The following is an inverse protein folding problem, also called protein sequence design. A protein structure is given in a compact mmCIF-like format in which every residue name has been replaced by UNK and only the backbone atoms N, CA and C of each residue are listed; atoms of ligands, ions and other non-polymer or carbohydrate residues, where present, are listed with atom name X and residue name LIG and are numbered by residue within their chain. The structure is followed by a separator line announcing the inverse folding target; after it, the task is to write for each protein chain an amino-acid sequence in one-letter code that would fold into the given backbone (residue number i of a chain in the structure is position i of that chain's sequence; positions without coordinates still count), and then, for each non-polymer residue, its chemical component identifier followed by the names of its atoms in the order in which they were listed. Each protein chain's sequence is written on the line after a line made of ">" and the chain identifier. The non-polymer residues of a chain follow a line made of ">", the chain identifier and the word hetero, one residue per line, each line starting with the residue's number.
data_IF_229445352193
#
_entry.id   IF_229445352193
#
_cell.length_a   1.000
_cell.length_b   1.000
_cell.length_c   1.000
_cell.angle_alpha   90.00
_cell.angle_beta   90.00
_cell.angle_gamma   90.00
#
_symmetry.space_group_name_H-M   'P 1'
#
loop_
_entity.id
_entity.type
_entity.pdbx_description
1 polymer ?
#
# COMPACT_ATOMS: atom_id res chain seq x y z
N UNK A 1 -34.43 -30.44 29.53
CA UNK A 1 -32.93 -31.54 29.17
C UNK A 1 -31.49 -30.53 29.11
N UNK A 2 -31.15 -30.26 30.12
CA UNK A 2 -29.87 -29.47 30.84
C UNK A 2 -28.64 -30.48 30.31
N UNK A 3 -27.86 -29.31 28.82
CA UNK A 3 -26.56 -30.00 28.23
C UNK A 3 -25.93 -30.67 29.41
N UNK A 4 -25.30 -31.73 29.32
CA UNK A 4 -24.27 -31.76 30.45
C UNK A 4 -23.10 -30.57 30.09
N UNK A 5 -23.06 -30.54 31.07
CA UNK A 5 -21.84 -28.53 31.28
C UNK A 5 -20.57 -29.44 30.22
N UNK A 6 -19.76 -30.90 30.40
CA UNK A 6 -18.79 -30.94 29.37
C UNK A 6 -18.92 -30.95 28.08
N UNK A 7 -20.39 -31.16 27.54
CA UNK A 7 -20.33 -31.00 25.88
C UNK A 7 -20.30 -29.77 25.90
N UNK A 8 -20.86 -28.15 26.57
CA UNK A 8 -20.82 -27.35 26.53
C UNK A 8 -19.64 -26.63 26.63
N UNK A 9 -18.99 -27.19 26.95
CA UNK A 9 -16.82 -26.54 26.84
C UNK A 9 -16.16 -27.50 25.94
N UNK A 10 -16.64 -28.27 25.25
CA UNK A 10 -16.15 -29.02 24.13
C UNK A 10 -16.71 -28.39 22.65
N UNK A 11 -17.69 -28.07 22.57
CA UNK A 11 -18.20 -27.31 21.49
C UNK A 11 -17.70 -25.88 21.75
N UNK A 12 -17.07 -25.07 22.87
CA UNK A 12 -16.37 -23.79 22.58
C UNK A 12 -14.76 -24.01 22.48
N UNK A 13 -14.68 -24.77 23.20
CA UNK A 13 -12.94 -25.08 22.79
C UNK A 13 -12.75 -25.71 20.86
N UNK A 14 -13.76 -26.41 20.88
CA UNK A 14 -13.96 -26.45 19.20
C UNK A 14 -14.10 -25.18 18.15
N UNK A 15 -15.11 -24.24 18.69
CA UNK A 15 -15.47 -23.17 17.87
C UNK A 15 -14.07 -22.23 17.91
N UNK A 16 -13.50 -22.10 19.39
CA UNK A 16 -12.36 -21.20 19.25
C UNK A 16 -11.13 -21.73 18.52
N UNK A 17 -10.88 -23.50 18.34
CA UNK A 17 -9.68 -23.87 17.59
C UNK A 17 -10.35 -23.52 16.21
N UNK A 18 -11.24 -23.58 15.64
CA UNK A 18 -11.78 -23.42 14.51
C UNK A 18 -11.48 -21.89 14.03
N UNK A 19 -12.06 -20.93 14.95
CA UNK A 19 -12.17 -19.46 14.41
C UNK A 19 -10.37 -19.02 14.70
N UNK A 20 -9.42 -19.89 15.48
CA UNK A 20 -7.99 -19.26 15.86
C UNK A 20 -7.35 -19.97 14.28
N UNK A 21 -7.54 -21.56 13.58
CA UNK A 21 -7.42 -21.64 12.54
C UNK A 21 -7.64 -20.52 11.69
N UNK A 22 -9.23 -20.17 11.04
CA UNK A 22 -9.71 -19.74 10.37
C UNK A 22 -9.38 -18.21 9.98
N UNK A 23 -8.37 -17.67 11.75
CA UNK A 23 -7.83 -16.26 11.01
C UNK A 23 -5.93 -16.98 10.54
N UNK A 24 -5.75 -17.78 10.69
CA UNK A 24 -4.29 -18.22 10.37
C UNK A 24 -4.29 -18.45 9.16
N UNK A 25 -5.46 -19.11 8.47
CA UNK A 25 -5.20 -19.57 7.05
C UNK A 25 -5.73 -18.38 5.93
N UNK A 26 -6.47 -17.31 6.69
CA UNK A 26 -6.62 -16.40 6.29
C UNK A 26 -5.59 -15.25 6.06
N UNK A 27 -4.53 -15.26 7.01
CA UNK A 27 -3.15 -14.48 7.28
C UNK A 27 -2.75 -15.44 6.35
N UNK A 28 -2.44 -16.78 6.31
CA UNK A 28 -1.55 -16.96 5.01
C UNK A 28 -2.20 -16.64 3.55
N UNK A 29 -2.99 -17.16 3.27
CA UNK A 29 -4.40 -16.97 2.23
C UNK A 29 -3.99 -15.28 1.72
N UNK A 30 -3.11 -14.78 2.12
CA UNK A 30 -2.77 -13.80 1.37
C UNK A 30 -2.08 -14.03 -0.36
N UNK A 31 -2.63 -14.58 -0.92
CA UNK A 31 -2.30 -15.14 -2.49
C UNK A 31 -1.15 -14.46 -2.77
N UNK A 32 -0.12 -14.98 -2.86
CA UNK A 32 1.00 -14.41 -2.92
C UNK A 32 1.09 -14.07 -4.42
N UNK A 33 0.90 -12.64 -4.65
CA UNK A 33 0.84 -12.39 -6.35
C UNK A 33 1.76 -12.79 -6.86
N UNK A 34 1.52 -13.44 -8.09
CA UNK A 34 2.48 -14.02 -8.99
C UNK A 34 2.93 -13.25 -9.52
N UNK A 35 4.13 -13.22 -9.64
CA UNK A 35 5.19 -11.75 -10.62
C UNK A 35 4.54 -11.53 -11.84
N UNK A 36 3.51 -12.68 -12.85
CA UNK A 36 2.90 -12.74 -13.84
C UNK A 36 1.76 -11.59 -13.67
N UNK A 37 0.97 -11.54 -12.73
CA UNK A 37 -0.49 -10.93 -12.79
C UNK A 37 0.25 -9.61 -12.01
N UNK A 38 1.43 -9.68 -11.21
CA UNK A 38 1.45 -8.27 -10.39
C UNK A 38 1.88 -7.30 -11.83
N UNK A 39 2.65 -7.78 -12.50
CA UNK A 39 2.78 -7.02 -14.05
C UNK A 39 2.10 -6.85 -14.76
N UNK A 40 0.31 -7.72 -14.50
CA UNK A 40 -0.52 -6.93 -15.66
C UNK A 40 -1.18 -6.46 -14.49
N UNK A 41 -1.32 -5.94 -13.53
CA UNK A 41 -2.09 -5.01 -12.54
C UNK A 41 -1.32 -4.22 -12.77
N UNK A 42 0.07 -4.03 -12.37
CA UNK A 42 0.52 -2.68 -12.23
C UNK A 42 0.90 -2.25 -13.44
N UNK A 43 1.13 -2.67 -14.82
CA UNK A 43 0.80 -1.82 -15.87
C UNK A 43 -0.29 -1.62 -16.59
N UNK A 44 -1.43 -1.89 -16.50
CA UNK A 44 -2.57 -2.19 -16.42
C UNK A 44 -3.51 -0.89 -16.08
N UNK A 45 -2.66 -0.64 -14.19
CA UNK A 45 -3.83 0.00 -13.72
C UNK A 45 -2.36 1.62 -13.71
N UNK A 46 -1.15 1.66 -14.18
CA UNK A 46 -0.60 2.52 -14.57
C UNK A 46 -0.68 3.51 -15.71
N UNK A 47 -0.99 2.90 -16.58
CA UNK A 47 -1.82 3.45 -17.37
C UNK A 47 -2.86 4.49 -17.98
N UNK A 48 -3.79 3.31 -16.94
CA UNK A 48 -4.78 4.31 -16.16
C UNK A 48 -4.21 5.44 -15.64
N UNK A 49 -3.75 5.63 -14.18
CA UNK A 49 -2.84 6.65 -13.85
C UNK A 49 -2.11 7.66 -14.59
N UNK A 50 -1.60 7.23 -15.32
CA UNK A 50 -1.11 8.17 -16.49
C UNK A 50 -1.86 8.89 -17.36
N UNK A 51 -3.10 8.63 -17.81
CA UNK A 51 -4.25 9.35 -18.30
C UNK A 51 -4.96 10.44 -17.65
N UNK A 52 -4.78 10.28 -15.53
CA UNK A 52 -5.09 11.02 -14.96
C UNK A 52 -3.67 11.75 -14.52
N UNK A 53 -2.96 11.95 -15.46
CA UNK A 53 -1.36 12.64 -15.02
C UNK A 53 -0.94 12.31 -13.53
N UNK A 54 -1.13 10.76 -13.26
CA UNK A 54 -0.69 10.67 -12.25
C UNK A 54 -0.80 10.90 -10.44
N UNK A 55 -1.70 12.11 -10.45
CA UNK A 55 -2.28 12.89 -9.55
C UNK A 55 -2.47 12.03 -8.38
N UNK A 56 -2.26 12.96 -7.07
CA UNK A 56 -2.03 12.49 -5.95
C UNK A 56 -3.70 11.96 -5.72
N UNK A 57 -4.75 12.06 -6.32
CA UNK A 57 -5.98 12.02 -5.83
C UNK A 57 -6.26 9.86 -6.04
N UNK A 58 -4.91 9.53 -7.26
CA UNK A 58 -5.40 8.16 -7.74
C UNK A 58 -5.47 7.50 -6.61
N UNK A 59 -4.46 7.70 -4.98
CA UNK A 59 -4.46 7.23 -3.67
C UNK A 59 -5.87 6.80 -3.36
N UNK A 60 -6.56 7.65 -3.73
CA UNK A 60 -8.30 7.37 -3.24
C UNK A 60 -8.98 6.34 -4.15
N UNK A 61 -8.42 5.87 -5.18
CA UNK A 61 -9.05 4.75 -5.97
C UNK A 61 -9.11 3.47 -4.98
N UNK A 62 -9.87 2.69 -5.68
CA UNK A 62 -10.14 1.30 -4.77
C UNK A 62 -9.13 0.44 -5.74
N UNK A 63 -8.72 0.68 -6.69
CA UNK A 63 -7.22 -0.47 -7.07
C UNK A 63 -6.01 0.36 -6.95
N UNK A 64 -5.83 1.04 -5.65
CA UNK A 64 -4.39 1.58 -5.51
C UNK A 64 -3.84 0.37 -4.70
N UNK A 65 -4.48 0.17 -4.03
CA UNK A 65 -3.21 -0.90 -2.88
C UNK A 65 -3.54 -2.65 -4.07
N UNK A 66 -4.03 -3.10 -4.70
CA UNK A 66 -3.31 -3.69 -5.78
C UNK A 66 -2.94 -3.54 -6.77
N UNK A 67 -2.52 -2.10 -6.97
CA UNK A 67 -1.25 -1.47 -7.94
C UNK A 67 0.10 -1.53 -6.52
N UNK A 68 -0.39 -1.34 -5.63
CA UNK A 68 1.04 -1.06 -4.56
C UNK A 68 1.51 -2.49 -4.26
N UNK A 69 0.54 -3.80 -4.28
CA UNK A 69 0.64 -4.99 -3.70
C UNK A 69 1.81 -5.42 -5.02
N UNK A 70 1.11 -5.17 -6.24
CA UNK A 70 1.81 -5.42 -7.35
C UNK A 70 3.08 -4.94 -7.39
N UNK A 71 3.28 -3.46 -7.26
CA UNK A 71 4.79 -3.03 -7.02
C UNK A 71 5.45 -3.35 -6.38
N UNK A 72 5.40 -3.67 -5.20
CA UNK A 72 6.07 -4.63 -4.31
C UNK A 72 6.80 -5.75 -4.36
N UNK A 73 6.21 -6.74 -5.00
CA UNK A 73 6.36 -8.12 -5.40
C UNK A 73 7.34 -7.73 -7.20
N UNK A 74 7.13 -6.54 -7.97
CA UNK A 74 8.08 -6.62 -9.03
C UNK A 74 9.45 -5.25 -8.85
N UNK A 75 8.97 -4.34 -7.87
CA UNK A 75 10.48 -4.08 -7.54
C UNK A 75 10.78 -3.61 -5.52
N UNK A 76 10.14 -4.16 -5.27
CA UNK A 76 10.74 -4.91 -3.37
C UNK A 76 10.06 -3.51 -2.83
N UNK A 77 9.93 -3.84 -1.30
CA UNK A 77 9.27 -3.42 -0.51
C UNK A 77 10.02 -1.91 -0.24
N UNK A 78 11.23 -1.85 -0.38
CA UNK A 78 11.35 -0.03 -0.62
C UNK A 78 10.74 1.07 -1.17
N UNK A 79 9.86 0.56 -2.29
CA UNK A 79 8.91 1.43 -3.51
C UNK A 79 8.23 1.82 -2.38
N UNK A 80 8.41 2.97 -1.20
CA UNK A 80 7.05 3.18 -0.96
C UNK A 80 5.85 3.87 -1.69
N UNK A 81 4.79 4.12 -1.42
CA UNK A 81 3.35 4.64 -2.19
C UNK A 81 3.95 5.55 -3.76
N UNK A 82 4.64 6.54 -3.30
CA UNK A 82 5.10 7.38 -4.00
C UNK A 82 6.17 7.50 -5.38
N UNK A 83 7.34 6.18 -4.07
CA UNK A 83 8.10 5.70 -5.24
C UNK A 83 7.88 5.18 -6.79
N UNK A 84 6.99 4.38 -6.28
CA UNK A 84 5.98 3.19 -6.85
C UNK A 84 5.10 3.82 -8.09
N UNK A 85 4.49 4.75 -7.45
CA UNK A 85 3.72 5.67 -8.86
C UNK A 85 4.46 6.73 -9.50
N UNK A 86 5.41 7.45 -9.30
CA UNK A 86 6.37 8.48 -9.50
C UNK A 86 7.17 7.82 -10.61
N UNK A 87 8.11 6.79 -9.87
CA UNK A 87 9.18 6.45 -10.53
C UNK A 87 9.29 5.44 -11.13
N UNK A 88 8.17 4.45 -11.09
CA UNK A 88 7.80 3.24 -12.25
C UNK A 88 6.95 3.69 -13.05
N UNK A 89 5.75 4.11 -12.78
CA UNK A 89 4.60 4.55 -13.37
C UNK A 89 4.90 5.38 -14.56
N UNK A 90 5.08 6.50 -13.88
CA UNK A 90 4.69 7.79 -14.46
C UNK A 90 6.37 8.42 -15.00
N UNK A 91 7.24 8.40 -14.95
CA UNK A 91 8.52 8.33 -15.42
C UNK A 91 8.39 9.98 -16.22
N UNK A 92 8.02 10.64 -14.91
CA UNK A 92 8.08 12.33 -15.26
C UNK A 92 8.52 13.19 -14.48
N UNK A 93 9.60 14.10 -15.08
CA UNK A 93 10.38 15.24 -14.87
C UNK A 93 10.86 15.51 -13.47
N UNK A 94 11.66 15.60 -12.56
CA UNK A 94 12.47 15.56 -11.14
C UNK A 94 11.28 16.79 -10.67
N UNK A 95 10.68 18.21 -11.50
CA UNK A 95 9.66 18.46 -10.60
C UNK A 95 8.68 17.96 -10.00
N UNK A 96 7.81 17.33 -11.01
CA UNK A 96 6.66 16.17 -10.88
C UNK A 96 6.97 15.26 -9.41
N UNK A 97 8.37 14.26 -10.05
CA UNK A 97 8.67 13.83 -8.59
C UNK A 97 8.73 14.71 -7.10
N UNK A 98 8.89 15.95 -7.61
CA UNK A 98 9.29 16.20 -6.00
C UNK A 98 7.52 17.25 -5.58
N UNK A 99 6.97 18.17 -6.80
CA UNK A 99 5.96 18.34 -6.43
C UNK A 99 4.81 16.89 -5.46
N UNK A 100 5.21 15.97 -6.11
CA UNK A 100 4.69 15.09 -5.28
C UNK A 100 5.00 14.91 -4.39
N UNK A 101 5.87 14.38 -3.82
CA UNK A 101 6.93 13.72 -2.82
C UNK A 101 5.94 14.90 -1.32
N UNK A 102 6.38 16.21 -2.04
CA UNK A 102 5.85 17.48 -0.93
C UNK A 102 4.24 16.96 -0.74
N UNK A 103 3.49 16.71 -1.94
CA UNK A 103 2.27 16.47 -1.77
C UNK A 103 1.38 15.29 -0.66
N UNK A 104 2.08 14.50 -1.26
CA UNK A 104 2.44 13.33 0.16
C UNK A 104 3.03 13.33 1.60
N UNK A 105 3.92 14.40 1.74
CA UNK A 105 4.09 15.15 3.16
C UNK A 105 3.23 15.80 3.38
N UNK A 106 2.69 16.80 2.61
CA UNK A 106 1.74 17.33 2.90
C UNK A 106 0.22 16.43 3.58
N UNK A 107 -0.26 15.46 2.31
CA UNK A 107 -1.45 14.47 2.73
C UNK A 107 -1.26 13.64 4.19
N UNK A 108 -0.71 13.83 5.40
CA UNK A 108 0.42 13.32 6.34
C UNK A 108 -0.78 12.94 7.79
N UNK A 109 -1.94 13.32 7.17
CA UNK A 109 -3.89 12.76 7.94
C UNK A 109 -3.27 11.14 7.57
N UNK A 110 -3.19 10.40 6.89
CA UNK A 110 -2.94 8.94 6.11
C UNK A 110 -2.32 8.33 6.57
N UNK A 111 -0.59 8.74 6.14
CA UNK A 111 0.29 8.04 6.09
C UNK A 111 1.22 7.47 7.00
N UNK A 112 0.88 7.42 8.36
CA UNK A 112 2.17 7.57 9.78
C UNK A 112 3.27 7.70 9.78
N UNK A 113 3.62 8.43 8.36
CA UNK A 113 5.15 9.19 8.31
C UNK A 113 5.18 9.93 8.78
N UNK A 114 6.47 9.67 10.09
CA UNK A 114 7.21 10.94 10.22
C UNK A 114 7.60 12.29 9.58
N UNK A 115 6.98 13.41 10.18
CA UNK A 115 7.13 14.36 9.28
C UNK A 115 8.18 14.76 9.17
N UNK A 116 9.22 14.73 9.48
CA UNK A 116 11.01 14.71 9.68
C UNK A 116 11.69 14.03 8.95
N UNK A 117 11.03 12.58 8.82
CA UNK A 117 11.73 11.48 8.07
C UNK A 117 11.13 11.69 6.34
N UNK A 118 9.67 12.31 6.14
CA UNK A 118 9.41 13.07 4.92
C UNK A 118 9.90 13.85 4.29
N UNK A 119 9.96 14.92 4.98
CA UNK A 119 11.02 15.91 4.96
C UNK A 119 12.67 16.13 4.42
N UNK A 120 13.34 15.21 5.03
CA UNK A 120 14.60 14.95 4.84
C UNK A 120 14.57 13.72 3.57
N UNK A 121 13.79 12.77 2.80
CA UNK A 121 13.64 12.64 1.80
C UNK A 121 13.31 13.33 0.95
N UNK A 122 12.53 14.53 0.82
CA UNK A 122 11.95 15.61 0.22
C UNK A 122 13.46 16.32 -0.71
N UNK A 123 13.96 16.33 1.10
CA UNK A 123 15.69 17.50 0.82
C UNK A 123 15.94 16.87 -0.08
N UNK A 124 16.76 15.13 0.22
CA UNK A 124 17.89 14.65 -0.50
C UNK A 124 17.48 14.25 -2.30
N UNK A 125 15.83 13.91 -2.50
CA UNK A 125 15.74 13.62 -3.45
C UNK A 125 15.28 15.18 -4.34
N UNK A 126 15.34 16.19 -3.64
CA UNK A 126 14.22 17.80 -3.95
C UNK A 126 15.15 18.36 -3.58
N UNK A 127 16.35 18.71 -4.21
CA UNK A 127 17.12 20.18 -2.93
C UNK A 127 16.18 21.64 -3.17
N UNK A 128 15.47 21.64 -4.30
CA UNK A 128 15.08 23.17 -4.15
C UNK A 128 13.76 23.17 -4.02
N UNK A 129 13.32 21.92 -3.43
CA UNK A 129 12.02 21.84 -2.90
C UNK A 129 12.05 22.33 -1.15
N UNK A 130 11.04 23.25 -0.97
CA UNK A 130 11.00 23.43 0.86
C UNK A 130 9.64 22.52 0.98
N UNK A 131 10.29 21.98 2.27
CA UNK A 131 9.51 20.75 3.25
C UNK A 131 8.47 21.76 4.04
N UNK A 132 8.46 22.75 3.95
CA UNK A 132 7.79 23.81 5.04
C UNK A 132 6.71 24.47 4.46
N UNK A 133 6.71 24.41 2.80
CA UNK A 133 6.11 24.91 2.03
C UNK A 133 4.77 23.97 1.60
N UNK A 134 5.53 22.90 1.20
CA UNK A 134 4.84 21.83 1.40
C UNK A 134 4.05 21.63 2.65
#
# INVERSE_FOLDING_TARGET
>A
MELPFKVIISVALVAFLLTTFYIFFSQQSGEQLSRTEANRIFYSTCDDYKKEKCDWSVRQRSDFTGFMDSCRVLFGDTAGDYSCLYQQCCVETKDILCSGLCNACRGNEFSRANKESCCARVKADCPDAQCDVC
#
